data_IF_396846794334
#
_entry.id   IF_396846794334
#
_cell.length_a   1.000
_cell.length_b   1.000
_cell.length_c   1.000
_cell.angle_alpha   90.00
_cell.angle_beta   90.00
_cell.angle_gamma   90.00
#
_symmetry.space_group_name_H-M   'P 1'
#
loop_
_entity.id
_entity.type
_entity.pdbx_description
1 polymer ?
#
# COMPACT_ATOMS: atom_id res chain seq x y z
N UNK A 1 -0.09 -15.62 13.52
CA UNK A 1 0.10 -15.97 12.49
C UNK A 1 -1.42 -15.48 11.44
N UNK A 2 -0.69 -15.06 10.90
CA UNK A 2 -1.37 -14.17 9.57
C UNK A 2 -2.48 -14.94 8.41
N UNK A 3 -3.58 -14.87 8.36
CA UNK A 3 -4.18 -15.55 7.71
C UNK A 3 -4.86 -14.68 6.48
N UNK A 4 -4.83 -14.87 5.49
CA UNK A 4 -5.43 -14.09 4.28
C UNK A 4 -6.67 -14.79 3.20
N UNK A 5 -7.84 -14.48 3.22
CA UNK A 5 -8.67 -14.62 2.00
C UNK A 5 -8.34 -14.58 1.03
N UNK A 6 -8.72 -15.67 0.04
CA UNK A 6 -8.18 -16.04 -1.46
C UNK A 6 -9.67 -15.63 -1.99
N UNK A 7 -9.24 -14.76 -3.03
CA UNK A 7 -10.17 -13.81 -4.17
C UNK A 7 -10.34 -14.53 -5.25
N UNK A 8 -11.23 -14.37 -5.68
CA UNK A 8 -11.38 -14.41 -7.58
C UNK A 8 -10.91 -12.97 -8.40
N UNK A 9 -10.68 -12.74 -9.61
CA UNK A 9 -10.27 -11.59 -10.07
C UNK A 9 -11.35 -10.77 -9.98
N UNK A 10 -12.81 -10.92 -9.82
CA UNK A 10 -13.55 -9.88 -9.53
C UNK A 10 -13.71 -9.15 -8.59
N UNK A 11 -12.55 -9.84 -7.21
CA UNK A 11 -12.95 -9.46 -5.67
C UNK A 11 -13.96 -9.79 -5.10
N UNK A 12 -13.84 -10.60 -5.28
CA UNK A 12 -15.09 -12.49 -4.56
C UNK A 12 -14.58 -12.78 -3.40
N UNK A 13 -14.08 -13.23 -2.54
CA UNK A 13 -13.70 -14.30 -0.97
C UNK A 13 -14.63 -15.72 -2.10
N UNK A 14 -13.53 -15.95 -2.14
CA UNK A 14 -13.88 -17.63 -2.62
C UNK A 14 -14.25 -18.59 -1.38
N UNK A 15 -14.12 -18.29 -0.12
CA UNK A 15 -14.39 -18.91 1.07
C UNK A 15 -13.21 -19.60 1.43
N UNK A 16 -12.17 -19.58 0.81
CA UNK A 16 -11.07 -20.15 1.36
C UNK A 16 -10.38 -19.50 1.79
N UNK A 17 -9.07 -19.86 2.46
CA UNK A 17 -8.09 -18.84 2.88
C UNK A 17 -6.80 -19.89 2.83
N UNK A 18 -5.36 -18.75 2.71
CA UNK A 18 -4.01 -19.30 2.73
C UNK A 18 -3.32 -18.50 4.31
N UNK A 19 -2.59 -19.38 4.70
CA UNK A 19 -1.59 -18.39 5.73
C UNK A 19 -0.72 -17.65 4.78
N UNK A 20 -0.36 -16.72 5.45
CA UNK A 20 0.54 -15.77 4.57
C UNK A 20 2.34 -16.01 4.29
N UNK A 21 2.19 -15.97 3.48
CA UNK A 21 3.62 -16.65 2.67
C UNK A 21 3.76 -18.45 2.28
N UNK A 22 2.31 -19.03 2.48
CA UNK A 22 2.31 -20.29 2.43
C UNK A 22 2.11 -20.30 0.61
N UNK A 23 1.64 -19.54 -0.52
CA UNK A 23 1.31 -19.98 -1.59
C UNK A 23 1.00 -20.89 -2.14
N UNK A 24 -0.53 -21.19 -1.38
CA UNK A 24 -1.34 -22.04 -2.19
C UNK A 24 -2.53 -21.75 -2.52
N UNK A 25 -1.71 -21.37 -4.03
CA UNK A 25 -2.94 -20.85 -4.89
C UNK A 25 -3.42 -21.75 -6.05
N UNK A 26 -4.39 -21.79 -6.85
CA UNK A 26 -5.03 -22.47 -7.68
C UNK A 26 -4.84 -21.53 -8.85
N UNK A 27 -5.19 -22.27 -10.03
CA UNK A 27 -5.08 -20.91 -11.36
C UNK A 27 -6.53 -19.79 -10.87
N UNK A 28 -6.42 -18.98 -11.44
CA UNK A 28 -7.62 -18.02 -10.86
C UNK A 28 -7.51 -17.12 -9.53
N UNK A 29 -6.84 -17.86 -8.55
CA UNK A 29 -6.77 -17.15 -6.89
C UNK A 29 -5.87 -16.34 -7.14
N UNK A 30 -6.37 -15.22 -6.12
CA UNK A 30 -5.40 -13.75 -5.96
C UNK A 30 -5.48 -13.62 -4.68
N UNK A 31 -4.52 -12.80 -3.73
CA UNK A 31 -4.56 -12.16 -2.82
C UNK A 31 -5.27 -11.14 -2.56
N UNK A 32 -5.41 -10.31 -2.10
CA UNK A 32 -6.16 -9.19 -2.03
C UNK A 32 -4.87 -8.02 -0.88
N UNK A 33 -4.43 -6.88 -1.60
CA UNK A 33 -3.06 -5.68 -0.72
C UNK A 33 -3.70 -4.52 -1.46
N UNK A 34 -3.34 -3.62 -0.17
CA UNK A 34 -3.69 -2.35 -0.22
C UNK A 34 -2.48 -1.45 -0.31
N UNK A 35 -2.78 -0.26 -1.06
CA UNK A 35 -1.82 0.90 -0.98
C UNK A 35 -2.83 2.24 -0.09
N UNK A 36 -2.18 3.09 0.77
CA UNK A 36 -2.72 3.82 1.03
C UNK A 36 -1.94 5.37 1.06
N UNK A 37 -1.84 6.49 0.17
CA UNK A 37 -1.40 7.60 -0.04
C UNK A 37 -2.37 8.58 0.88
N UNK A 38 -1.29 9.41 1.68
CA UNK A 38 -2.05 10.76 1.98
C UNK A 38 -1.55 11.78 1.57
N UNK A 39 -2.61 12.59 0.92
CA UNK A 39 -2.16 14.20 0.31
C UNK A 39 -2.81 15.38 0.80
N UNK A 40 -1.64 16.05 1.30
CA UNK A 40 -2.17 17.60 2.10
C UNK A 40 -2.46 18.64 0.91
N UNK A 41 -3.11 19.37 1.57
CA UNK A 41 -4.17 20.56 0.97
C UNK A 41 -3.03 21.25 -0.59
N UNK A 42 -1.89 21.21 0.05
CA UNK A 42 -0.56 22.02 -0.72
C UNK A 42 -0.16 20.81 -1.73
N UNK A 43 -1.18 19.73 -2.31
CA UNK A 43 -0.73 18.76 -3.05
C UNK A 43 0.52 18.32 -2.96
N UNK A 44 1.53 18.11 -1.64
CA UNK A 44 2.29 16.72 -1.29
C UNK A 44 1.52 15.56 -0.88
N UNK A 45 2.53 14.33 -0.77
CA UNK A 45 1.97 13.49 -0.68
C UNK A 45 3.41 12.49 0.41
N UNK A 46 1.98 11.59 1.51
CA UNK A 46 3.21 11.23 2.26
C UNK A 46 3.89 9.97 1.83
N UNK A 47 5.18 10.06 1.53
CA UNK A 47 5.69 8.29 1.29
C UNK A 47 6.63 8.14 2.42
N UNK A 48 7.14 6.79 2.16
CA UNK A 48 8.12 6.36 3.43
C UNK A 48 9.30 5.71 2.36
N UNK A 49 10.18 5.43 3.25
CA UNK A 49 11.66 5.04 2.80
C UNK A 49 11.88 3.72 3.33
N UNK A 50 11.95 2.39 2.47
CA UNK A 50 12.27 1.14 3.56
C UNK A 50 13.07 0.94 3.82
N UNK A 51 13.55 0.35 5.07
CA UNK A 51 14.57 -0.17 5.97
C UNK A 51 15.46 -0.71 4.70
N UNK A 52 16.96 -0.24 5.22
CA UNK A 52 18.12 -0.62 4.53
C UNK A 52 18.23 -2.70 4.60
N UNK A 53 17.66 -2.77 5.80
CA UNK A 53 18.06 -4.31 5.78
C UNK A 53 16.60 -5.54 5.34
N UNK A 54 16.18 -4.66 4.56
CA UNK A 54 14.75 -5.05 4.08
C UNK A 54 15.57 -6.26 3.05
N UNK A 55 15.64 -7.60 2.60
CA UNK A 55 15.35 -8.43 1.55
C UNK A 55 15.07 -8.09 0.53
N UNK A 56 13.92 -7.41 -0.07
CA UNK A 56 13.41 -7.08 -0.87
C UNK A 56 13.58 -5.81 -0.91
N UNK A 57 13.86 -4.71 -2.24
CA UNK A 57 13.97 -3.52 -2.49
C UNK A 57 14.48 -2.49 -1.06
N UNK A 58 15.46 -3.05 -0.47
CA UNK A 58 15.88 -2.14 0.48
C UNK A 58 15.99 -0.34 0.17
N UNK A 59 15.75 0.49 0.91
CA UNK A 59 16.24 2.30 0.64
C UNK A 59 15.35 2.34 -0.11
N UNK A 60 14.30 2.00 -1.11
CA UNK A 60 13.57 1.79 -2.06
C UNK A 60 12.38 3.15 -0.80
N UNK A 61 11.59 4.22 -2.23
CA UNK A 61 10.10 4.88 -1.66
C UNK A 61 9.41 4.21 -2.02
N UNK A 62 8.15 4.13 -1.49
CA UNK A 62 7.06 3.70 -1.79
C UNK A 62 5.86 4.58 -0.72
N UNK A 63 4.44 3.84 -0.99
CA UNK A 63 3.39 4.71 -0.02
C UNK A 63 2.98 3.40 0.41
N UNK A 64 2.14 3.71 2.08
CA UNK A 64 2.06 3.09 3.17
C UNK A 64 1.16 1.53 2.20
N UNK A 65 1.23 0.90 2.93
CA UNK A 65 0.39 -0.71 2.71
C UNK A 65 0.70 -2.34 2.69
N UNK A 66 0.11 -3.08 2.54
CA UNK A 66 -0.04 -4.42 2.93
C UNK A 66 -0.92 -5.24 2.65
N UNK A 67 -0.75 -6.44 3.16
CA UNK A 67 -1.91 -7.54 2.86
C UNK A 67 -3.36 -7.16 3.34
N UNK A 68 -4.25 -7.78 2.88
CA UNK A 68 -5.40 -7.73 3.45
C UNK A 68 -5.68 -8.75 4.28
N UNK A 69 -6.40 -8.90 5.44
CA UNK A 69 -5.91 -10.00 6.56
C UNK A 69 -7.63 -10.37 6.42
N UNK A 70 -7.56 -11.97 6.51
CA UNK A 70 -8.44 -12.70 6.45
C UNK A 70 -10.06 -12.39 7.22
N UNK A 71 -10.84 -11.73 6.94
CA UNK A 71 -12.29 -11.30 7.84
C UNK A 71 -11.95 -10.14 7.35
N UNK A 72 -11.20 -9.21 6.67
CA UNK A 72 -10.92 -7.86 6.87
C UNK A 72 -11.38 -7.42 5.60
N UNK A 73 -12.15 -6.06 5.53
CA UNK A 73 -12.44 -5.27 4.68
C UNK A 73 -11.01 -4.87 3.78
N UNK A 74 -11.01 -4.45 2.94
CA UNK A 74 -9.96 -3.24 2.09
C UNK A 74 -9.64 -2.32 2.84
N UNK A 75 -10.91 -1.50 3.10
CA UNK A 75 -10.60 -0.32 3.43
C UNK A 75 -10.42 -0.49 5.02
N UNK A 76 -10.51 -1.18 6.08
CA UNK A 76 -9.62 -1.80 7.33
C UNK A 76 -8.21 -2.18 7.19
N UNK A 77 -8.12 -2.95 6.25
CA UNK A 77 -6.69 -2.66 6.17
C UNK A 77 -6.23 -2.10 5.91
N UNK A 78 -6.27 -0.92 4.84
CA UNK A 78 -5.36 -0.21 4.58
C UNK A 78 -5.73 1.37 5.52
N UNK A 79 -6.61 1.37 6.19
CA UNK A 79 -6.56 2.26 7.87
C UNK A 79 -5.74 1.49 8.67
N UNK A 80 -5.46 0.39 8.50
CA UNK A 80 -4.90 -0.11 9.65
C UNK A 80 -3.06 -0.09 9.30
N UNK A 81 -2.70 -0.36 8.06
CA UNK A 81 -1.53 -0.39 7.60
C UNK A 81 -0.65 0.95 7.61
N UNK A 82 -1.88 2.05 7.17
CA UNK A 82 -1.37 3.54 7.53
C UNK A 82 -1.44 3.70 8.90
N UNK A 83 -2.02 3.31 9.62
CA UNK A 83 -1.67 3.56 10.95
C UNK A 83 -0.85 2.92 11.55
N UNK A 84 -0.54 2.01 10.98
CA UNK A 84 0.56 0.83 11.92
C UNK A 84 1.60 1.75 11.30
N UNK A 85 1.74 1.83 10.32
CA UNK A 85 3.30 2.47 9.64
C UNK A 85 3.44 3.75 9.53
N UNK A 86 2.79 5.16 9.78
CA UNK A 86 2.58 6.32 9.96
C UNK A 86 2.54 7.16 10.82
N UNK A 87 1.59 6.12 12.00
CA UNK A 87 0.76 6.72 12.88
C UNK A 87 -0.56 7.73 12.64
N UNK A 88 -0.46 7.77 11.28
CA UNK A 88 -2.04 8.95 10.44
C UNK A 88 -2.97 7.72 10.82
N UNK A 89 -3.98 8.37 11.47
CA UNK A 89 -5.69 7.65 11.54
C UNK A 89 -6.39 8.76 10.05
N UNK A 90 -6.49 7.38 9.12
CA UNK A 90 -6.98 7.90 7.90
C UNK A 90 -8.46 7.61 7.81
N UNK A 91 -9.34 6.97 8.89
CA UNK A 91 -10.63 6.18 9.13
C UNK A 91 -11.50 7.44 8.49
N UNK A 92 -11.53 8.59 9.10
CA UNK A 92 -12.29 9.60 8.70
C UNK A 92 -12.10 10.60 8.19
N UNK A 93 -10.89 10.51 7.29
CA UNK A 93 -10.41 11.14 6.45
C UNK A 93 -11.04 11.56 5.27
N UNK A 94 -11.71 12.90 4.40
CA UNK A 94 -12.21 12.70 2.95
C UNK A 94 -10.86 11.52 2.21
N UNK A 95 -11.90 11.65 1.15
CA UNK A 95 -10.90 10.89 -0.24
C UNK A 95 -11.55 9.39 0.47
N UNK A 96 -10.63 8.52 0.00
CA UNK A 96 -10.63 7.23 -0.22
C UNK A 96 -10.21 5.79 -1.37
N UNK A 97 -11.14 5.12 -1.84
CA UNK A 97 -10.56 4.36 -2.77
C UNK A 97 -10.57 5.02 -4.05
N UNK A 98 -9.52 4.96 -4.91
CA UNK A 98 -9.39 5.42 -5.90
C UNK A 98 -9.68 4.41 -7.54
N UNK A 99 -8.58 3.64 -7.45
CA UNK A 99 -8.70 2.19 -8.31
C UNK A 99 -8.08 1.09 -7.90
N UNK A 100 -7.98 -0.07 -8.52
CA UNK A 100 -6.87 -1.12 -8.51
C UNK A 100 -6.73 -1.70 -9.73
N UNK A 101 -5.61 -2.13 -9.47
CA UNK A 101 -4.88 -2.95 -10.51
C UNK A 101 -4.42 -4.46 -10.27
N UNK A 102 -4.05 -6.00 -10.70
CA UNK A 102 -3.68 -7.03 -10.63
C UNK A 102 -2.46 -6.98 -11.70
N UNK A 103 -2.07 -8.41 -10.85
CA UNK A 103 -1.01 -8.82 -11.50
C UNK A 103 -0.69 -10.16 -11.30
N UNK A 104 -0.68 -11.27 -12.35
CA UNK A 104 -0.55 -12.75 -12.57
C UNK A 104 1.06 -12.94 -12.47
N UNK A 105 1.68 -13.76 -11.13
CA UNK A 105 3.07 -14.53 -11.12
C UNK A 105 2.38 -15.55 -10.89
N UNK A 106 3.41 -16.82 -11.27
CA UNK A 106 3.14 -18.27 -10.87
C UNK A 106 3.11 -18.59 -9.78
N UNK A 107 1.76 -18.87 -8.93
CA UNK A 107 1.30 -18.95 -7.81
C UNK A 107 0.75 -17.99 -6.95
N UNK A 108 1.37 -16.53 -7.46
CA UNK A 108 1.10 -15.60 -6.28
C UNK A 108 0.58 -14.55 -7.25
N UNK A 109 -0.75 -14.70 -7.73
CA UNK A 109 -1.44 -13.82 -7.96
C UNK A 109 -1.92 -12.39 -7.39
N UNK A 110 -1.87 -11.30 -7.43
CA UNK A 110 -2.64 -10.46 -6.32
C UNK A 110 -3.27 -9.28 -7.36
N UNK A 111 -4.19 -8.92 -6.27
CA UNK A 111 -5.18 -7.74 -6.70
C UNK A 111 -4.34 -6.30 -5.78
N UNK A 112 -4.22 -4.97 -5.98
CA UNK A 112 -4.10 -4.26 -4.98
C UNK A 112 -5.22 -3.36 -5.34
N UNK A 113 -6.06 -2.46 -4.13
CA UNK A 113 -6.55 -1.48 -3.82
C UNK A 113 -6.06 -0.24 -3.80
N UNK A 114 -5.89 0.26 -4.65
CA UNK A 114 -5.49 2.17 -4.00
C UNK A 114 -6.34 2.84 -3.80
N UNK A 115 -5.78 3.50 -2.62
CA UNK A 115 -6.52 4.61 -1.70
C UNK A 115 -6.10 5.71 -1.60
N UNK A 116 -6.63 6.89 -1.73
CA UNK A 116 -6.68 8.84 -1.58
C UNK A 116 -7.00 9.29 -0.71
N UNK A 117 -6.24 9.46 0.70
CA UNK A 117 -7.03 10.45 1.90
C UNK A 117 -6.29 11.59 1.81
N UNK A 118 -7.41 12.71 1.79
CA UNK A 118 -7.05 13.92 1.58
C UNK A 118 -6.88 14.72 3.25
N UNK A 119 -5.98 14.69 3.86
CA UNK A 119 -5.69 15.30 4.89
C UNK A 119 -4.83 16.47 5.57
N UNK A 120 -4.62 17.43 6.35
CA UNK A 120 -3.53 18.64 6.67
C UNK A 120 -3.29 18.40 7.81
N UNK A 121 -1.77 17.36 7.34
CA UNK A 121 -0.70 16.60 8.29
C UNK A 121 0.63 17.78 8.26
N UNK A 122 1.05 17.48 9.10
CA UNK A 122 3.01 17.71 8.96
C UNK A 122 3.34 16.48 8.94
N UNK A 123 4.92 16.55 9.62
CA UNK A 123 5.63 15.47 9.26
C UNK A 123 5.79 15.30 11.00
N UNK A 124 5.36 16.49 12.03
CA UNK A 124 5.30 16.12 12.84
C UNK A 124 4.07 15.29 13.56
N UNK A 125 3.25 15.05 12.41
CA UNK A 125 2.17 14.01 13.02
C UNK A 125 2.92 12.71 12.47
N UNK A 126 3.65 12.42 11.96
CA UNK A 126 4.15 11.39 11.75
C UNK A 126 4.95 10.55 12.41
N UNK A 127 4.90 9.11 12.85
CA UNK A 127 5.52 8.41 13.66
C UNK A 127 5.29 7.21 12.80
N UNK A 128 7.07 6.68 12.24
CA UNK A 128 7.29 5.56 11.73
C UNK A 128 7.35 4.36 12.22
N UNK A 129 6.82 3.02 11.71
CA UNK A 129 7.31 2.19 12.43
C UNK A 129 9.00 1.51 11.52
N UNK A 130 9.42 2.10 12.73
CA UNK A 130 10.89 1.68 12.37
C UNK A 130 11.62 0.36 11.92
N UNK A 131 11.15 -0.76 12.12
CA UNK A 131 10.94 -1.95 11.54
C UNK A 131 10.89 -2.20 9.74
N UNK A 132 9.98 -1.38 9.32
CA UNK A 132 9.96 -1.48 8.30
C UNK A 132 10.27 0.02 7.54
N UNK A 133 10.60 1.21 7.93
CA UNK A 133 10.72 2.43 7.52
C UNK A 133 11.76 2.84 8.03
N UNK A 134 12.78 3.58 7.41
CA UNK A 134 14.05 4.08 7.98
C UNK A 134 13.55 5.87 7.67
N UNK A 135 12.82 6.10 7.09
CA UNK A 135 12.49 7.82 6.98
C UNK A 135 11.38 8.02 6.19
N UNK A 136 10.80 9.43 6.51
CA UNK A 136 9.40 9.47 5.55
C UNK A 136 9.54 11.02 5.20
N UNK A 137 8.73 11.05 4.14
CA UNK A 137 8.42 13.05 3.89
C UNK A 137 7.18 12.87 2.92
N UNK A 138 6.86 14.11 3.19
CA UNK A 138 5.78 15.00 2.73
C UNK A 138 6.50 15.56 1.27
N UNK A 139 6.24 14.50 0.27
CA UNK A 139 6.93 14.93 -1.48
C UNK A 139 5.78 15.16 -1.66
N UNK A 140 6.43 16.49 -3.26
CA UNK A 140 5.53 16.78 -4.65
C UNK A 140 5.58 16.23 -5.07
N UNK A 141 4.48 16.24 -6.24
CA UNK A 141 4.44 14.99 -7.35
C UNK A 141 6.12 14.65 -8.19
N UNK A 142 6.27 16.34 -8.25
CA UNK A 142 8.00 16.44 -8.95
C UNK A 142 9.16 15.61 -8.18
N UNK A 143 9.18 15.76 -7.18
CA UNK A 143 9.77 14.87 -6.14
C UNK A 143 9.59 13.23 -6.32
N UNK A 144 8.34 13.06 -6.54
CA UNK A 144 8.31 12.03 -6.85
C UNK A 144 8.45 11.10 -7.94
N UNK A 145 8.44 11.93 -8.91
CA UNK A 145 8.47 11.48 -10.42
C UNK A 145 10.49 11.20 -10.84
N UNK A 146 11.00 12.40 -9.99
CA UNK A 146 12.19 12.29 -9.72
C UNK A 146 12.94 10.86 -9.13
N UNK A 147 11.94 10.45 -8.02
CA UNK A 147 12.70 9.03 -7.20
C UNK A 147 12.02 8.12 -8.17
N UNK A 148 11.16 8.11 -9.07
CA UNK A 148 10.67 7.29 -9.79
C UNK A 148 11.79 7.44 -11.64
N UNK A 149 12.22 8.37 -11.75
CA UNK A 149 13.36 8.26 -13.01
C UNK A 149 14.73 7.37 -12.45
N UNK A 150 14.92 7.62 -10.54
CA UNK A 150 16.08 7.12 -10.20
C UNK A 150 15.44 5.88 -10.26
N UNK A 151 14.74 5.21 -10.47
CA UNK A 151 14.32 3.55 -10.02
C UNK A 151 14.20 2.89 -8.88
N UNK A 152 13.65 4.30 -7.69
CA UNK A 152 14.01 3.87 -6.34
C UNK A 152 12.43 4.06 -5.93
N UNK A 153 11.49 4.31 -6.42
CA UNK A 153 10.11 4.26 -6.25
C UNK A 153 8.87 2.81 -6.28
N UNK A 154 8.54 1.99 -5.73
CA UNK A 154 8.15 1.04 -5.51
C UNK A 154 6.76 1.17 -5.95
N UNK A 155 6.91 0.27 -7.51
CA UNK A 155 5.19 -0.17 -8.39
C UNK A 155 4.70 1.35 -8.82
N UNK A 156 6.09 1.96 -9.41
CA UNK A 156 5.50 3.30 -9.77
C UNK A 156 4.61 3.38 -10.71
N UNK A 157 4.66 2.67 -12.06
CA UNK A 157 3.99 2.49 -13.12
C UNK A 157 2.63 2.35 -13.04
N UNK A 158 2.61 1.28 -11.86
CA UNK A 158 1.31 0.69 -11.75
C UNK A 158 -0.06 1.83 -10.51
N UNK A 159 0.73 2.79 -10.15
CA UNK A 159 0.18 3.24 -8.79
C UNK A 159 0.42 5.01 -9.40
N UNK A 160 0.63 5.13 -10.47
CA UNK A 160 0.97 6.80 -10.31
C UNK A 160 -0.27 7.96 -10.24
N UNK A 161 -1.17 7.22 -11.14
CA UNK A 161 -2.60 7.44 -11.02
C UNK A 161 -3.55 8.38 -9.57
N UNK A 162 -2.46 7.58 -8.91
CA UNK A 162 -2.67 8.20 -7.61
C UNK A 162 -2.57 9.51 -7.33
N UNK A 163 -1.34 10.02 -7.42
CA UNK A 163 -0.52 11.16 -7.89
C UNK A 163 -1.07 12.16 -8.41
N UNK A 164 -1.67 11.88 -9.90
CA UNK A 164 -2.10 12.78 -10.73
C UNK A 164 -3.28 12.89 -10.72
N UNK A 165 -4.38 12.11 -10.41
CA UNK A 165 -5.63 12.66 -10.96
C UNK A 165 -6.43 13.64 -9.44
#
# INVERSE_FOLDING_TARGET
MEFWDIYDIDKNRTGRTMKRNDWTMAPGDYYLSVLGVVRTPDGRFLITQRAMDKEWAPGWWEIPGGGVKAGETSFQAVCREVLEETGIDVSKAAGGYHFCYHREQPGQNYIVDIYRFDMDITMDDVSLQKSEDIDGRLATLDEIRKIAEEGLFLHYNSIKRVFED
#
